data_IF_259481052988
#
_entry.id   IF_259481052988
#
_cell.length_a   1.000
_cell.length_b   1.000
_cell.length_c   1.000
_cell.angle_alpha   90.00
_cell.angle_beta   90.00
_cell.angle_gamma   90.00
#
_symmetry.space_group_name_H-M   'P 1'
#
loop_
_entity.id
_entity.type
_entity.pdbx_description
1 polymer ?
#
# COMPACT_ATOMS: atom_id res chain seq x y z
N UNK A 1 -44.56 -2.99 -16.67
CA UNK A 1 -43.65 -1.82 -16.77
C UNK A 1 -42.61 -1.93 -15.37
N UNK A 2 -42.55 -2.97 -14.61
CA UNK A 2 -41.73 -2.75 -13.90
C UNK A 2 -40.21 -3.40 -14.31
N UNK A 3 -40.23 -4.32 -14.85
CA UNK A 3 -38.59 -4.44 -15.64
C UNK A 3 -37.94 -3.33 -16.21
N UNK A 4 -38.71 -2.44 -16.73
CA UNK A 4 -37.65 -1.39 -16.81
C UNK A 4 -37.22 -0.27 -15.83
N UNK A 5 -37.69 -0.41 -14.93
CA UNK A 5 -36.92 -0.12 -13.65
C UNK A 5 -35.74 -0.49 -12.90
N UNK A 6 -35.74 -1.77 -13.00
CA UNK A 6 -34.44 -2.65 -13.02
C UNK A 6 -33.22 -2.10 -13.50
N UNK A 7 -34.09 -2.28 -14.92
CA UNK A 7 -32.83 -1.86 -15.83
C UNK A 7 -31.98 -0.62 -15.90
N UNK A 8 -33.04 0.49 -15.44
CA UNK A 8 -33.07 2.07 -15.47
C UNK A 8 -32.55 2.45 -13.87
N UNK A 9 -31.28 1.62 -13.13
CA UNK A 9 -30.81 1.95 -11.96
C UNK A 9 -29.74 2.80 -12.38
N UNK A 10 -29.53 3.81 -11.42
CA UNK A 10 -28.61 4.87 -11.38
C UNK A 10 -27.24 5.19 -10.00
N UNK A 11 -26.75 4.23 -10.05
CA UNK A 11 -25.58 3.85 -9.48
C UNK A 11 -25.32 5.10 -8.29
N UNK A 12 -24.85 6.00 -9.15
CA UNK A 12 -24.42 7.23 -8.62
C UNK A 12 -25.37 8.31 -7.98
N UNK A 13 -26.82 7.83 -8.07
CA UNK A 13 -28.09 8.53 -7.45
C UNK A 13 -29.04 7.72 -6.01
N UNK A 14 -28.22 5.73 -5.42
CA UNK A 14 -28.74 5.04 -5.06
C UNK A 14 -28.21 4.62 -4.65
N UNK A 15 -26.74 3.90 -4.43
CA UNK A 15 -25.72 3.38 -3.57
C UNK A 15 -25.77 3.50 -2.34
N UNK A 16 -25.72 4.83 -1.81
CA UNK A 16 -26.09 5.09 -0.99
C UNK A 16 -26.79 4.05 0.71
N UNK A 17 -28.05 3.75 -0.66
CA UNK A 17 -28.77 2.95 -0.03
C UNK A 17 -28.33 1.32 0.23
N UNK A 18 -27.27 0.73 0.70
CA UNK A 18 -26.21 -0.18 0.39
C UNK A 18 -26.17 -0.31 2.11
N UNK A 19 -25.88 1.04 2.82
CA UNK A 19 -26.23 1.46 4.47
C UNK A 19 -27.26 1.08 4.95
N UNK A 20 -28.48 0.84 4.00
CA UNK A 20 -29.56 1.02 4.79
C UNK A 20 -29.94 -0.57 5.46
N UNK A 21 -29.41 -1.62 4.87
CA UNK A 21 -29.18 -3.05 5.11
C UNK A 21 -27.72 -3.52 5.82
N UNK A 22 -26.91 -3.21 5.37
CA UNK A 22 -25.65 -3.37 6.02
C UNK A 22 -25.12 -2.10 6.86
N UNK A 23 -24.86 -2.59 8.36
CA UNK A 23 -24.07 -1.47 9.14
C UNK A 23 -23.26 -0.91 8.74
N UNK A 24 -22.10 0.26 8.55
CA UNK A 24 -21.64 0.85 8.50
C UNK A 24 -20.21 0.85 9.21
N UNK A 25 -20.68 0.88 10.37
CA UNK A 25 -19.55 0.87 11.54
C UNK A 25 -18.86 -0.28 11.87
N UNK A 26 -20.21 -1.42 11.65
CA UNK A 26 -19.63 -2.82 11.57
C UNK A 26 -18.89 -3.54 10.43
N UNK A 27 -19.49 -3.10 8.54
CA UNK A 27 -18.74 -3.71 8.01
C UNK A 27 -17.56 -2.64 7.49
N UNK A 28 -16.87 -1.44 7.59
CA UNK A 28 -16.00 -1.31 7.61
C UNK A 28 -14.70 -1.45 7.67
N UNK A 29 -14.52 -1.58 8.68
CA UNK A 29 -13.32 -2.14 9.63
C UNK A 29 -13.07 -3.34 8.59
N UNK A 30 -13.67 -4.40 8.41
CA UNK A 30 -13.46 -5.54 8.01
C UNK A 30 -13.34 -6.00 6.49
N UNK A 31 -13.78 -4.59 5.86
CA UNK A 31 -13.85 -4.65 4.57
C UNK A 31 -12.09 -3.80 4.36
N UNK A 32 -11.85 -2.96 5.05
CA UNK A 32 -9.94 -2.05 5.13
C UNK A 32 -9.45 -3.56 5.38
N UNK A 33 -9.91 -4.14 6.06
CA UNK A 33 -8.45 -5.43 7.11
C UNK A 33 -9.17 -6.93 5.62
N UNK A 34 -10.27 -6.53 4.74
CA UNK A 34 -9.88 -7.74 3.47
C UNK A 34 -8.85 -6.70 2.40
N UNK A 35 -9.04 -5.78 2.09
CA UNK A 35 -8.16 -5.11 1.30
C UNK A 35 -6.69 -4.82 1.90
N UNK A 36 -6.71 -4.62 2.72
CA UNK A 36 -4.90 -4.33 3.18
C UNK A 36 -4.39 -6.02 3.28
N UNK A 37 -5.28 -6.80 3.48
CA UNK A 37 -4.94 -8.30 3.04
C UNK A 37 -4.20 -8.35 1.71
N UNK A 38 -5.03 -7.99 0.87
CA UNK A 38 -4.96 -8.02 -0.56
C UNK A 38 -3.53 -7.38 -1.09
N UNK A 39 -3.62 -5.83 -0.48
CA UNK A 39 -2.55 -5.22 -0.78
C UNK A 39 -1.46 -5.99 -0.25
N UNK A 40 -1.03 -6.79 1.14
CA UNK A 40 -0.16 -7.17 1.67
C UNK A 40 0.28 -8.17 0.90
N UNK A 41 -0.55 -8.90 0.08
CA UNK A 41 -0.33 -10.85 -0.33
C UNK A 41 -0.21 -10.35 -1.72
N UNK A 42 -0.24 -9.46 -2.21
CA UNK A 42 0.63 -8.99 -3.43
C UNK A 42 1.24 -8.36 -3.49
N UNK A 43 1.76 -7.58 -2.67
CA UNK A 43 3.01 -6.79 -2.52
C UNK A 43 4.08 -7.89 -2.13
N UNK A 44 4.14 -9.02 -0.84
CA UNK A 44 4.81 -10.00 -0.54
C UNK A 44 5.50 -11.18 -1.88
N UNK A 45 3.65 -11.29 -2.75
CA UNK A 45 4.18 -11.92 -4.12
C UNK A 45 5.09 -11.48 -5.34
N UNK A 46 4.99 -10.04 -5.24
CA UNK A 46 5.41 -9.17 -5.90
C UNK A 46 7.19 -9.28 -5.45
N UNK A 47 7.43 -9.01 -4.45
CA UNK A 47 8.70 -8.54 -3.07
C UNK A 47 9.77 -10.08 -3.24
N UNK A 48 8.86 -11.23 -3.66
CA UNK A 48 9.66 -12.81 -4.08
C UNK A 48 9.99 -13.02 -5.29
N UNK A 49 9.56 -12.00 -6.44
CA UNK A 49 9.96 -12.03 -7.41
C UNK A 49 11.47 -11.02 -7.47
N UNK A 50 12.29 -11.53 -7.89
CA UNK A 50 13.52 -10.53 -7.91
C UNK A 50 13.64 -10.07 -8.99
N UNK A 51 13.01 -9.48 -9.53
CA UNK A 51 12.93 -8.23 -10.79
C UNK A 51 11.85 -7.29 -10.61
N UNK A 52 11.44 -7.45 -9.92
CA UNK A 52 10.00 -6.29 -9.57
C UNK A 52 10.36 -6.05 -7.64
N UNK A 53 12.05 -6.81 -7.00
CA UNK A 53 12.04 -6.26 -6.06
C UNK A 53 13.21 -4.92 -5.95
N UNK A 54 12.44 -3.72 -4.85
CA UNK A 54 13.74 -2.81 -4.65
C UNK A 54 15.27 -3.23 -3.73
N UNK A 55 15.01 -4.24 -3.33
CA UNK A 55 16.10 -5.11 -2.55
C UNK A 55 17.59 -4.99 -3.61
N UNK A 56 16.83 -5.81 -4.42
CA UNK A 56 17.97 -6.38 -5.78
C UNK A 56 18.34 -4.86 -5.79
N UNK A 57 19.81 -4.72 -5.32
CA UNK A 57 20.36 -3.41 -5.87
C UNK A 57 20.79 -3.60 -7.07
N UNK A 58 20.73 -3.30 -8.07
CA UNK A 58 21.75 -3.40 -9.44
C UNK A 58 23.06 -2.59 -9.62
N UNK A 59 24.11 -3.05 -8.03
CA UNK A 59 24.74 -2.12 -8.05
C UNK A 59 25.40 -1.17 -6.58
N UNK A 60 23.83 -0.86 -5.92
CA UNK A 60 24.61 -0.09 -4.62
C UNK A 60 24.83 -1.44 -3.89
N UNK A 61 26.14 -1.25 -3.90
CA UNK A 61 27.33 -2.12 -2.51
C UNK A 61 26.68 -1.47 -1.30
N UNK A 62 26.49 -2.50 -0.11
CA UNK A 62 26.21 -2.26 0.98
C UNK A 62 26.90 -0.60 1.69
N UNK A 63 26.22 0.55 1.90
CA UNK A 63 26.62 1.60 2.36
C UNK A 63 26.86 1.06 4.25
N UNK A 64 27.49 0.01 4.13
CA UNK A 64 28.68 -0.07 5.62
C UNK A 64 28.03 1.39 5.90
N UNK A 65 27.31 2.09 7.04
CA UNK A 65 27.70 3.29 7.41
C UNK A 65 28.64 3.27 8.53
N UNK A 66 30.05 3.88 7.76
CA UNK A 66 31.66 3.72 8.55
C UNK A 66 31.23 4.69 9.65
N UNK A 67 30.40 4.29 10.55
CA UNK A 67 31.32 5.00 12.16
C UNK A 67 32.27 4.34 12.61
N UNK A 68 33.28 4.84 11.96
CA UNK A 68 34.52 4.70 12.08
C UNK A 68 35.47 5.56 11.41
N UNK A 69 35.21 6.90 11.39
CA UNK A 69 36.18 7.91 11.09
C UNK A 69 35.90 8.99 11.39
N UNK A 70 35.91 9.79 12.69
CA UNK A 70 35.62 11.18 12.72
C UNK A 70 37.28 11.90 11.78
N UNK A 71 36.78 12.55 10.81
CA UNK A 71 38.16 13.47 10.57
C UNK A 71 38.64 14.20 11.79
N UNK A 72 40.11 13.40 12.08
CA UNK A 72 40.74 14.27 12.83
C UNK A 72 41.39 15.65 12.32
N UNK A 73 40.29 17.02 12.39
CA UNK A 73 41.00 18.14 11.78
C UNK A 73 42.72 18.22 11.95
N UNK A 74 43.23 17.75 10.90
CA UNK A 74 44.90 18.22 11.41
C UNK A 74 44.53 20.14 10.82
N UNK A 75 44.96 20.33 12.21
CA UNK A 75 44.89 21.76 12.90
C UNK A 75 46.43 22.35 12.14
N UNK A 76 46.66 22.22 10.76
CA UNK A 76 48.07 23.24 10.33
C UNK A 76 48.26 24.29 11.06
N UNK A 77 48.40 24.35 12.41
CA UNK A 77 49.35 25.80 12.77
C UNK A 77 50.72 26.14 11.64
N UNK A 78 50.62 27.23 11.32
CA UNK A 78 51.42 27.91 10.94
C UNK A 78 51.59 29.40 9.92
#
# INVERSE_FOLDING_TARGET
>A
MVFQKVLNYKPAEHDYRIWLVINPAVWLIPMFALVLLVALAVHAMVFAMPEYSWSKADGMEPTVQTIAAAPKQTQTAQ
#
